data_IF_557487133505
#
_entry.id   IF_557487133505
#
_cell.length_a   1.000
_cell.length_b   1.000
_cell.length_c   1.000
_cell.angle_alpha   90.00
_cell.angle_beta   90.00
_cell.angle_gamma   90.00
#
_symmetry.space_group_name_H-M   'P 1'
#
loop_
_entity.id
_entity.type
_entity.pdbx_description
1 polymer ?
#
# COMPACT_ATOMS: atom_id res chain seq x y z
N UNK A 1 -9.69 -24.33 -29.40
CA UNK A 1 -10.42 -23.31 -29.63
C UNK A 1 -10.60 -22.28 -28.45
N UNK A 2 -10.09 -21.14 -28.25
CA UNK A 2 -10.38 -20.21 -27.14
C UNK A 2 -8.39 -19.86 -26.96
N UNK A 3 -8.29 -18.80 -28.10
CA UNK A 3 -6.98 -18.13 -27.38
C UNK A 3 -7.70 -16.50 -27.85
N UNK A 4 -7.98 -15.77 -26.56
CA UNK A 4 -8.35 -14.23 -26.94
C UNK A 4 -8.66 -13.91 -25.65
N UNK A 5 -7.95 -12.68 -24.94
CA UNK A 5 -8.33 -11.31 -24.52
C UNK A 5 -8.43 -10.86 -23.19
N UNK A 6 -7.17 -11.21 -22.64
CA UNK A 6 -6.91 -10.02 -21.06
C UNK A 6 -6.37 -9.05 -21.58
N UNK A 7 -5.64 -8.82 -22.70
CA UNK A 7 -5.15 -7.41 -22.59
C UNK A 7 -5.38 -6.12 -22.93
N UNK A 8 -6.45 -6.29 -23.44
CA UNK A 8 -7.09 -4.91 -23.81
C UNK A 8 -7.73 -3.93 -22.91
N UNK A 9 -8.19 -4.87 -22.00
CA UNK A 9 -9.06 -4.14 -20.51
C UNK A 9 -7.33 -3.33 -19.66
N UNK A 10 -6.17 -3.73 -19.53
CA UNK A 10 -5.37 -3.49 -18.87
C UNK A 10 -4.99 -2.24 -19.30
N UNK A 11 -4.20 -2.93 -20.92
CA UNK A 11 -4.03 -1.08 -21.66
C UNK A 11 -4.53 0.17 -21.77
N UNK A 12 -6.28 -0.48 -21.76
CA UNK A 12 -6.99 0.82 -21.53
C UNK A 12 -7.00 1.56 -20.22
N UNK A 13 -6.69 0.74 -19.31
CA UNK A 13 -6.57 1.54 -17.80
C UNK A 13 -5.29 2.27 -18.01
N UNK A 14 -4.20 1.69 -18.41
CA UNK A 14 -2.96 2.16 -18.37
C UNK A 14 -2.96 3.68 -18.75
N UNK A 15 -3.95 3.54 -20.22
CA UNK A 15 -3.90 4.67 -21.05
C UNK A 15 -4.75 5.78 -20.65
N UNK A 16 -6.19 5.81 -19.87
CA UNK A 16 -6.62 6.67 -19.10
C UNK A 16 -6.22 6.97 -18.08
N UNK A 17 -4.93 5.98 -17.15
CA UNK A 17 -4.47 6.60 -15.93
C UNK A 17 -3.08 7.95 -16.76
N UNK A 18 -2.79 7.52 -17.76
CA UNK A 18 -1.57 8.16 -18.45
C UNK A 18 -2.09 9.40 -19.14
N UNK A 19 -3.24 9.54 -19.79
CA UNK A 19 -4.40 10.24 -20.41
C UNK A 19 -4.65 11.73 -19.07
N UNK A 20 -5.23 11.04 -17.77
CA UNK A 20 -5.29 11.93 -16.49
C UNK A 20 -4.47 12.81 -16.15
N UNK A 21 -3.31 12.30 -16.14
CA UNK A 21 -2.03 12.70 -15.40
C UNK A 21 -1.76 13.83 -16.25
N UNK A 22 -1.48 13.54 -17.33
CA UNK A 22 -1.26 14.38 -18.65
C UNK A 22 -2.06 15.83 -19.01
N UNK A 23 -3.33 15.29 -18.34
CA UNK A 23 -4.30 16.46 -18.79
C UNK A 23 -4.26 17.35 -17.57
N UNK A 24 -3.62 16.76 -16.31
CA UNK A 24 -3.67 17.66 -15.27
C UNK A 24 -2.87 18.21 -14.83
N UNK A 25 -1.63 18.18 -15.48
CA UNK A 25 -0.36 18.99 -15.98
C UNK A 25 -0.61 20.16 -16.62
N UNK A 26 -1.19 19.78 -17.92
CA UNK A 26 -1.42 20.67 -18.64
C UNK A 26 -2.44 21.97 -18.42
N UNK A 27 -3.12 21.36 -17.57
CA UNK A 27 -4.39 22.09 -16.52
C UNK A 27 -3.14 23.09 -15.61
N UNK A 28 -2.34 22.76 -14.97
CA UNK A 28 -1.53 23.07 -14.25
C UNK A 28 -0.86 24.50 -14.56
N UNK A 29 0.03 23.54 -15.97
CA UNK A 29 0.71 24.25 -16.73
C UNK A 29 0.48 25.60 -17.24
N UNK A 30 -0.70 25.63 -17.98
CA UNK A 30 -2.42 26.81 -18.29
C UNK A 30 -2.62 27.55 -17.59
N UNK A 31 -2.90 27.34 -15.75
CA UNK A 31 -3.03 28.15 -14.61
C UNK A 31 -1.73 28.70 -14.56
N UNK A 32 -0.93 28.66 -14.64
CA UNK A 32 0.69 29.11 -14.68
C UNK A 32 0.81 30.01 -15.38
N UNK A 33 0.69 29.67 -16.96
CA UNK A 33 0.72 30.65 -17.72
C UNK A 33 -0.05 31.45 -17.89
N UNK A 34 -1.60 31.46 -17.59
CA UNK A 34 -2.67 32.67 -17.32
C UNK A 34 -1.96 34.11 -16.83
N UNK A 35 -2.57 34.85 -17.26
CA UNK A 35 -1.90 36.66 -16.85
C UNK A 35 -3.40 36.61 -15.63
N UNK A 36 -3.98 35.56 -14.66
CA UNK A 36 -4.72 35.68 -13.80
C UNK A 36 -3.88 36.27 -12.71
N UNK A 37 -4.73 37.06 -11.61
CA UNK A 37 -4.19 37.19 -10.29
C UNK A 37 -3.58 36.11 -9.51
N UNK A 38 -2.14 35.86 -8.73
CA UNK A 38 -1.68 35.27 -7.61
C UNK A 38 -2.83 34.81 -6.68
N UNK A 39 -3.98 35.02 -6.30
CA UNK A 39 -4.78 34.74 -5.33
C UNK A 39 -5.93 34.01 -5.57
N UNK A 40 -6.08 34.36 -7.44
CA UNK A 40 -7.27 33.64 -7.48
C UNK A 40 -6.42 31.85 -8.30
N UNK A 41 -5.05 31.75 -8.84
CA UNK A 41 -4.12 31.12 -8.80
C UNK A 41 -4.07 29.72 -7.49
N UNK A 42 -4.00 30.68 -6.49
CA UNK A 42 -3.92 30.06 -5.21
C UNK A 42 -5.08 29.03 -4.90
N UNK A 43 -6.37 29.57 -5.50
CA UNK A 43 -7.57 29.38 -4.90
C UNK A 43 -8.08 28.15 -5.82
N UNK A 44 -8.00 28.48 -6.76
CA UNK A 44 -8.14 27.11 -8.11
C UNK A 44 -7.46 26.17 -7.87
N UNK A 45 -6.01 26.29 -7.38
CA UNK A 45 -4.91 25.01 -7.15
C UNK A 45 -5.66 24.68 -5.98
N UNK A 46 -6.16 25.46 -4.80
CA UNK A 46 -6.49 24.81 -3.34
C UNK A 46 -7.92 24.04 -4.14
N UNK A 47 -8.76 24.37 -4.71
CA UNK A 47 -9.88 24.00 -4.85
C UNK A 47 -9.75 22.36 -5.48
N UNK A 48 -8.68 22.42 -6.56
CA UNK A 48 -8.59 21.07 -7.56
C UNK A 48 -7.19 20.19 -5.99
N UNK A 49 -6.88 20.46 -5.58
CA UNK A 49 -6.75 20.05 -4.57
C UNK A 49 -7.58 19.32 -3.50
N UNK A 50 -8.46 19.95 -2.75
CA UNK A 50 -9.69 19.67 -2.16
C UNK A 50 -10.38 18.85 -2.72
N UNK A 51 -10.43 18.77 -3.85
CA UNK A 51 -11.60 17.64 -4.37
C UNK A 51 -10.52 16.07 -5.43
N UNK A 52 -9.91 15.57 -4.82
CA UNK A 52 -9.38 14.33 -5.11
C UNK A 52 -10.21 13.02 -4.59
N UNK A 53 -11.48 13.37 -4.45
CA UNK A 53 -12.14 12.27 -3.73
C UNK A 53 -13.18 11.28 -4.54
N UNK A 54 -13.93 10.12 -4.29
CA UNK A 54 -14.47 9.53 -5.17
C UNK A 54 -16.38 9.46 -5.05
N UNK A 55 -16.60 11.48 -4.55
CA UNK A 55 -17.29 11.96 -4.58
C UNK A 55 -17.63 13.20 -5.16
N UNK A 56 -18.06 13.17 -6.57
CA UNK A 56 -18.00 14.48 -7.48
C UNK A 56 -18.35 16.09 -6.08
N UNK A 57 -18.19 16.89 -7.36
CA UNK A 57 -18.25 18.70 -6.49
C UNK A 57 -20.01 18.40 -6.19
N UNK A 58 -20.65 19.72 -5.82
CA UNK A 58 -22.32 19.64 -5.55
C UNK A 58 -23.00 20.10 -6.66
N UNK A 59 -22.35 20.82 -7.23
CA UNK A 59 -22.89 21.65 -8.91
C UNK A 59 -22.92 20.23 -9.59
N UNK A 60 -22.03 18.95 -9.94
CA UNK A 60 -22.27 17.85 -10.58
C UNK A 60 -23.44 17.30 -10.46
N UNK A 61 -23.53 16.88 -8.84
CA UNK A 61 -24.93 16.27 -8.05
C UNK A 61 -25.62 16.39 -8.85
N UNK A 62 -25.66 17.82 -8.71
CA UNK A 62 -27.12 18.51 -8.88
C UNK A 62 -27.39 18.26 -10.44
N UNK A 63 -26.40 18.39 -11.29
CA UNK A 63 -26.80 17.99 -12.48
C UNK A 63 -27.05 16.53 -13.19
N UNK A 64 -26.57 15.27 -12.07
CA UNK A 64 -27.19 14.40 -12.15
C UNK A 64 -28.33 13.94 -11.59
N UNK A 65 -28.55 14.60 -10.65
CA UNK A 65 -30.11 15.00 -10.07
C UNK A 65 -31.07 15.05 -11.06
N UNK A 66 -30.73 16.52 -11.84
CA UNK A 66 -31.60 16.72 -12.49
C UNK A 66 -32.13 16.28 -13.57
N UNK A 67 -30.84 15.50 -14.42
CA UNK A 67 -31.22 14.35 -15.31
C UNK A 67 -31.88 13.16 -15.17
N UNK A 68 -31.80 12.47 -14.10
CA UNK A 68 -32.31 11.29 -12.92
C UNK A 68 -32.88 11.29 -11.71
N UNK A 69 -33.90 11.33 -11.24
CA UNK A 69 -34.31 11.37 -9.92
C UNK A 69 -33.57 10.04 -8.71
N UNK A 70 -33.02 10.46 -7.71
CA UNK A 70 -32.10 9.73 -7.06
C UNK A 70 -30.64 9.64 -7.44
N UNK A 71 -30.12 9.98 -8.81
CA UNK A 71 -28.84 9.94 -9.09
C UNK A 71 -27.71 10.05 -8.21
N UNK A 72 -27.81 11.55 -7.61
CA UNK A 72 -27.01 11.99 -6.89
C UNK A 72 -26.87 11.07 -5.45
N UNK A 73 -27.93 10.67 -4.76
CA UNK A 73 -27.70 10.00 -3.21
C UNK A 73 -27.03 8.62 -4.12
N UNK A 74 -27.56 8.19 -5.21
CA UNK A 74 -26.93 6.78 -5.81
C UNK A 74 -25.45 7.00 -5.94
N UNK A 75 -24.26 8.31 -6.20
CA UNK A 75 -23.57 8.29 -6.43
C UNK A 75 -22.42 8.93 -4.75
N UNK A 76 -23.38 9.09 -4.29
CA UNK A 76 -22.90 9.19 -2.86
C UNK A 76 -22.86 8.05 -2.27
N UNK A 77 -23.87 7.32 -2.46
CA UNK A 77 -23.90 6.03 -1.81
C UNK A 77 -22.79 4.98 -2.01
N UNK A 78 -22.58 4.55 -3.22
CA UNK A 78 -21.62 4.29 -4.43
C UNK A 78 -20.46 4.46 -3.73
N UNK A 79 -20.15 6.44 -3.80
CA UNK A 79 -18.53 6.64 -3.45
C UNK A 79 -18.39 6.44 -1.53
N UNK A 80 -19.44 6.04 -0.97
CA UNK A 80 -19.11 5.86 0.51
C UNK A 80 -18.80 4.61 0.44
N UNK A 81 -19.41 3.54 -0.02
CA UNK A 81 -19.03 2.31 0.24
C UNK A 81 -17.86 1.42 -0.51
N UNK A 82 -17.27 2.56 -1.82
CA UNK A 82 -15.85 2.57 -2.49
C UNK A 82 -15.12 2.72 -1.46
N UNK A 83 -15.60 3.51 -0.66
CA UNK A 83 -14.32 4.03 0.39
C UNK A 83 -14.27 3.11 1.67
N UNK A 84 -15.39 2.70 2.28
CA UNK A 84 -14.97 1.67 2.98
C UNK A 84 -14.94 0.27 2.42
N UNK A 85 -14.68 0.03 1.22
CA UNK A 85 -14.45 -1.08 0.63
C UNK A 85 -12.85 -1.12 0.63
N UNK A 86 -12.23 -0.09 0.09
CA UNK A 86 -10.65 0.14 0.27
C UNK A 86 -10.72 -0.09 1.63
N UNK A 87 -11.04 0.73 2.70
CA UNK A 87 -10.67 0.61 4.05
C UNK A 87 -10.91 -0.84 4.45
N UNK A 88 -11.86 -1.46 4.47
CA UNK A 88 -11.64 -3.02 4.23
C UNK A 88 -10.41 -3.63 4.06
N UNK A 89 -10.07 -3.33 2.53
CA UNK A 89 -9.21 -3.89 2.35
C UNK A 89 -7.49 -3.64 2.49
N UNK A 90 -7.32 -2.61 3.03
CA UNK A 90 -6.16 -1.83 3.85
C UNK A 90 -5.66 -2.72 5.01
N UNK A 91 -6.99 -2.29 6.14
CA UNK A 91 -7.31 -3.58 7.24
C UNK A 91 -7.42 -5.21 7.15
N UNK A 92 -7.30 -5.27 6.08
CA UNK A 92 -7.50 -7.04 6.05
C UNK A 92 -5.94 -7.02 5.61
N UNK A 93 -4.99 -6.69 4.42
CA UNK A 93 -4.04 -6.82 4.04
C UNK A 93 -2.63 -5.96 5.31
N UNK A 94 -3.45 -5.54 6.29
CA UNK A 94 -2.47 -5.32 7.29
C UNK A 94 -2.44 -6.41 8.47
N UNK A 95 -3.77 -6.66 8.63
CA UNK A 95 -3.82 -8.13 9.51
C UNK A 95 -3.37 -9.63 8.77
N UNK A 96 -3.37 -9.70 7.63
CA UNK A 96 -2.77 -10.85 6.71
C UNK A 96 -1.17 -10.50 6.92
N UNK A 97 -0.45 -9.98 6.53
CA UNK A 97 1.13 -9.04 7.04
C UNK A 97 1.44 -9.54 8.32
N UNK A 98 0.87 -9.45 9.33
CA UNK A 98 0.67 -9.58 11.06
C UNK A 98 0.73 -11.21 11.14
N UNK A 99 -0.04 -11.99 10.54
CA UNK A 99 -0.67 -13.29 11.12
C UNK A 99 0.47 -14.16 10.21
N UNK A 100 1.24 -13.90 8.98
CA UNK A 100 2.49 -14.77 8.35
C UNK A 100 3.63 -14.00 9.18
N UNK A 101 3.76 -13.19 9.66
CA UNK A 101 5.37 -12.55 10.28
C UNK A 101 4.91 -13.09 12.05
N UNK A 102 3.84 -13.43 12.82
CA UNK A 102 3.86 -14.22 13.69
C UNK A 102 4.10 -15.54 13.02
N UNK A 103 3.23 -16.25 12.29
CA UNK A 103 3.70 -17.75 11.71
C UNK A 103 5.04 -18.13 11.59
N UNK A 104 5.98 -17.30 11.14
CA UNK A 104 6.97 -18.00 10.68
C UNK A 104 8.00 -17.28 11.66
N UNK A 105 7.50 -16.61 12.61
CA UNK A 105 8.58 -16.47 13.92
C UNK A 105 8.18 -17.79 14.94
N UNK A 106 7.16 -18.03 15.03
CA UNK A 106 6.24 -19.45 16.01
C UNK A 106 7.45 -20.82 15.34
N UNK A 107 7.21 -20.78 14.10
CA UNK A 107 8.24 -22.19 13.08
C UNK A 107 9.22 -21.61 13.52
N UNK A 108 10.03 -20.59 13.12
CA UNK A 108 11.40 -20.54 13.70
C UNK A 108 11.86 -20.92 14.60
N UNK A 109 11.19 -20.26 16.01
CA UNK A 109 11.24 -20.85 17.20
C UNK A 109 11.21 -21.94 17.62
N UNK A 110 9.96 -22.89 17.13
CA UNK A 110 9.98 -24.30 17.46
C UNK A 110 11.30 -24.81 17.25
N UNK A 111 11.64 -24.52 15.99
CA UNK A 111 13.09 -25.37 14.94
C UNK A 111 14.09 -24.98 15.67
N UNK A 112 14.14 -23.88 16.32
CA UNK A 112 15.41 -23.11 17.17
C UNK A 112 15.23 -24.15 18.50
N UNK A 113 14.26 -24.10 19.57
CA UNK A 113 14.44 -24.85 20.53
C UNK A 113 15.14 -26.41 20.15
N UNK A 114 14.61 -27.18 18.93
CA UNK A 114 14.51 -28.58 18.55
C UNK A 114 16.27 -28.55 18.71
N UNK A 115 16.36 -27.56 17.74
CA UNK A 115 18.47 -27.89 17.70
C UNK A 115 18.61 -27.38 19.26
N UNK A 116 18.15 -26.89 19.86
CA UNK A 116 19.11 -26.66 21.15
C UNK A 116 18.93 -27.70 22.19
N UNK A 117 17.74 -28.36 22.16
CA UNK A 117 17.55 -29.56 22.77
C UNK A 117 18.36 -30.86 22.30
N UNK A 118 18.94 -31.05 20.70
CA UNK A 118 19.26 -32.19 20.31
C UNK A 118 21.01 -31.64 19.98
N UNK A 119 21.20 -30.42 20.64
CA UNK A 119 22.64 -29.73 20.66
C UNK A 119 23.01 -30.29 22.65
N UNK A 120 22.16 -30.17 23.05
CA UNK A 120 22.32 -30.00 24.23
C UNK A 120 22.55 -31.98 24.52
N UNK A 121 21.47 -32.57 24.34
CA UNK A 121 21.50 -33.94 24.52
C UNK A 121 23.27 -34.61 23.55
N UNK A 122 23.61 -34.31 22.15
CA UNK A 122 24.86 -34.57 21.93
C UNK A 122 25.82 -34.21 22.47
N UNK A 123 25.80 -33.09 23.27
CA UNK A 123 26.92 -32.55 24.05
C UNK A 123 27.03 -33.68 25.43
N UNK A 124 25.85 -33.80 26.14
CA UNK A 124 26.18 -34.83 27.08
C UNK A 124 26.80 -36.54 26.23
N UNK A 125 26.63 -36.53 25.26
CA UNK A 125 27.15 -37.77 24.86
C UNK A 125 28.89 -37.73 23.95
N UNK A 126 29.12 -36.75 24.79
CA UNK A 126 30.58 -36.27 24.21
C UNK A 126 31.00 -35.95 23.10
N UNK A 127 29.91 -35.58 22.31
CA UNK A 127 29.93 -34.78 20.77
C UNK A 127 30.34 -33.09 21.24
N UNK A 128 30.82 -32.57 21.74
CA UNK A 128 30.87 -31.45 22.17
C UNK A 128 30.87 -30.57 20.97
N UNK A 129 31.89 -30.96 19.79
CA UNK A 129 31.73 -30.06 18.83
C UNK A 129 30.72 -30.04 17.81
N UNK A 130 30.06 -31.04 17.79
CA UNK A 130 29.07 -31.23 17.13
C UNK A 130 27.63 -30.59 17.76
N UNK A 131 27.53 -30.53 18.82
CA UNK A 131 26.67 -29.67 19.28
C UNK A 131 27.13 -28.52 19.55
N UNK A 132 27.86 -28.20 19.94
CA UNK A 132 28.38 -26.58 19.79
C UNK A 132 27.86 -25.86 18.56
N UNK A 133 28.52 -26.31 17.23
CA UNK A 133 28.12 -26.40 15.64
C UNK A 133 26.39 -25.97 15.63
N UNK A 134 25.88 -27.32 16.22
CA UNK A 134 24.15 -26.81 15.74
C UNK A 134 23.61 -26.16 17.28
N UNK A 135 24.14 -25.93 18.02
CA UNK A 135 23.56 -24.64 18.83
C UNK A 135 23.74 -24.09 18.28
N UNK A 136 24.76 -22.98 17.84
CA UNK A 136 25.37 -22.31 17.36
C UNK A 136 24.72 -21.50 16.49
N UNK A 137 24.14 -22.33 14.74
CA UNK A 137 23.48 -22.42 13.85
C UNK A 137 22.14 -22.01 14.04
N UNK A 138 21.30 -22.44 15.19
CA UNK A 138 20.19 -22.26 15.31
C UNK A 138 20.16 -20.63 16.21
N UNK A 139 20.96 -20.51 16.91
CA UNK A 139 20.31 -19.04 17.51
C UNK A 139 21.20 -18.09 16.26
N UNK A 140 22.09 -18.08 15.28
CA UNK A 140 22.31 -17.39 15.12
C UNK A 140 21.28 -16.65 13.76
N UNK A 141 20.49 -18.22 13.27
CA UNK A 141 19.28 -18.07 12.60
C UNK A 141 18.21 -17.63 13.31
N UNK A 142 17.69 -17.83 14.57
CA UNK A 142 16.86 -16.70 15.13
C UNK A 142 17.21 -15.05 15.31
N UNK A 143 18.35 -15.18 15.17
CA UNK A 143 18.67 -13.64 15.63
C UNK A 143 19.09 -13.12 14.15
N UNK A 144 19.75 -13.52 13.38
CA UNK A 144 19.49 -12.91 11.60
C UNK A 144 18.26 -12.92 11.31
N UNK A 145 16.92 -13.45 11.54
CA UNK A 145 15.53 -13.82 11.22
C UNK A 145 15.26 -12.58 12.05
N UNK A 146 14.73 -12.54 13.24
CA UNK A 146 14.81 -11.25 14.20
C UNK A 146 15.22 -9.92 13.55
N UNK A 147 16.19 -9.71 13.28
CA UNK A 147 17.01 -8.06 12.76
C UNK A 147 16.34 -8.13 11.14
N UNK A 148 16.70 -8.82 10.49
CA UNK A 148 15.85 -8.50 9.86
C UNK A 148 14.54 -8.99 9.30
N UNK A 149 13.85 -9.02 9.83
CA UNK A 149 12.33 -8.82 9.83
C UNK A 149 11.97 -7.48 10.83
N UNK A 150 13.13 -6.25 11.65
CA UNK A 150 12.87 -5.42 12.38
C UNK A 150 13.15 -4.37 10.96
N UNK A 151 14.49 -4.63 10.71
CA UNK A 151 14.51 -3.35 9.79
C UNK A 151 13.59 -3.28 8.44
N UNK A 152 12.94 -4.53 7.85
CA UNK A 152 11.72 -4.64 7.26
C UNK A 152 10.80 -3.36 7.73
N UNK A 153 10.13 -4.03 9.06
CA UNK A 153 9.35 -2.86 10.07
C UNK A 153 9.58 -1.56 9.84
N UNK A 154 11.20 -1.05 10.36
CA UNK A 154 11.33 0.07 10.36
C UNK A 154 12.00 0.88 8.79
N UNK A 155 11.66 0.05 8.21
CA UNK A 155 12.33 0.69 6.96
C UNK A 155 10.40 1.09 6.07
N UNK A 156 9.59 0.65 6.66
CA UNK A 156 7.96 0.85 5.86
C UNK A 156 7.40 1.57 6.70
N UNK A 157 7.94 2.42 7.85
CA UNK A 157 7.57 3.57 8.38
C UNK A 157 7.51 4.96 7.51
N UNK A 158 6.78 4.87 6.78
CA UNK A 158 5.99 6.22 5.42
C UNK A 158 5.44 6.96 6.11
N UNK A 159 5.90 7.72 7.34
CA UNK A 159 5.70 9.32 7.99
C UNK A 159 6.86 9.89 7.34
N UNK A 160 7.90 9.65 7.02
CA UNK A 160 9.18 10.47 6.22
C UNK A 160 9.46 10.34 5.17
N UNK A 161 8.01 10.21 4.03
CA UNK A 161 8.13 10.20 2.72
C UNK A 161 7.00 11.31 2.27
N UNK A 162 6.69 12.12 2.80
CA UNK A 162 6.56 13.34 2.65
C UNK A 162 7.00 14.30 2.21
N UNK A 163 8.43 14.23 1.74
CA UNK A 163 9.10 15.53 1.19
C UNK A 163 9.95 14.79 -0.47
N UNK A 164 8.81 13.96 -1.37
CA UNK A 164 9.38 13.44 -2.80
C UNK A 164 8.19 13.93 -3.64
N UNK A 165 7.38 15.40 -3.08
CA UNK A 165 6.99 15.95 -4.36
C UNK A 165 7.39 17.39 -4.96
N UNK A 166 8.36 17.99 -4.52
CA UNK A 166 8.91 18.96 -4.64
C UNK A 166 10.31 18.66 -5.69
N UNK A 167 10.22 19.01 -6.99
CA UNK A 167 10.84 19.04 -8.71
C UNK A 167 10.98 18.02 -9.24
N UNK A 168 10.04 18.21 -10.27
CA UNK A 168 10.47 18.19 -11.57
C UNK A 168 9.33 19.21 -12.24
#
# INVERSE_FOLDING_TARGET
>A
MADQKPSKKLENDIKKKSDKDSLDEQILDQIQKSEMPKETKKEIMAYLEMYSGPIPLPDILEGYQKLYPNAAKEIINNGVEESRHRRRLEVARQKRRGWLAWTSLIVVSIVTILCICISAFLVMQRHSVAGSIFGGIGVFTLFGGVVGNIDDLTKNDDLTNSSDHHNN
#
